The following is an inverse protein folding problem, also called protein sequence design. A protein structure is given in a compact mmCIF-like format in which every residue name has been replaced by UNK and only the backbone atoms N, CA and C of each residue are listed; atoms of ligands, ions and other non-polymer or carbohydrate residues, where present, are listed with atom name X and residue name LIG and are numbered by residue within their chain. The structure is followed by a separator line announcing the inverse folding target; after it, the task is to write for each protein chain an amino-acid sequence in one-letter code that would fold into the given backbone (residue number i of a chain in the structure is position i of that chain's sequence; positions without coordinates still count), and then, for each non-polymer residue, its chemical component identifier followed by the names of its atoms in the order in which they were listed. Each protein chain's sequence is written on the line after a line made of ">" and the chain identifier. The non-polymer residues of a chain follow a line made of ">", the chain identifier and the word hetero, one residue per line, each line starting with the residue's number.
data_IF_892761189634
#
_entry.id   IF_892761189634
#
_cell.length_a   1.000
_cell.length_b   1.000
_cell.length_c   1.000
_cell.angle_alpha   90.00
_cell.angle_beta   90.00
_cell.angle_gamma   90.00
#
_symmetry.space_group_name_H-M   'P 1'
#
loop_
_entity.id
_entity.type
_entity.pdbx_description
1 polymer ?
#
# COMPACT_ATOMS: atom_id res chain seq x y z
N UNK A 1 -55.73 35.03 64.29
CA UNK A 1 -55.63 33.44 63.95
C UNK A 1 -53.68 34.26 63.41
N UNK A 2 -53.20 33.32 63.68
CA UNK A 2 -51.67 33.69 64.01
C UNK A 2 -50.83 33.67 62.40
N UNK A 3 -50.24 34.89 61.90
CA UNK A 3 -48.67 34.87 61.09
C UNK A 3 -47.79 33.94 61.05
N UNK A 4 -47.88 33.36 62.47
CA UNK A 4 -46.80 32.48 63.19
C UNK A 4 -46.51 31.09 62.56
N UNK A 5 -48.20 30.36 61.71
CA UNK A 5 -48.02 29.26 61.41
C UNK A 5 -47.65 29.16 59.91
N UNK A 6 -47.77 30.11 59.35
CA UNK A 6 -47.33 30.35 57.55
C UNK A 6 -45.53 29.74 57.37
N UNK A 7 -44.74 30.43 58.28
CA UNK A 7 -43.47 30.36 58.56
C UNK A 7 -43.21 28.54 59.24
N UNK A 8 -43.58 28.47 59.63
CA UNK A 8 -43.13 26.68 59.98
C UNK A 8 -43.76 25.75 58.54
N UNK A 9 -44.30 26.20 58.18
CA UNK A 9 -44.92 24.95 56.90
C UNK A 9 -43.69 24.98 55.15
N UNK A 10 -43.10 26.28 55.40
CA UNK A 10 -41.92 26.32 54.45
C UNK A 10 -40.74 25.78 54.46
N UNK A 11 -40.52 25.95 56.13
CA UNK A 11 -39.82 25.16 56.20
C UNK A 11 -39.75 23.34 56.43
N UNK A 12 -40.78 23.23 56.16
CA UNK A 12 -41.15 21.57 56.34
C UNK A 12 -41.15 20.99 55.14
N UNK A 13 -41.78 21.60 54.18
CA UNK A 13 -41.43 21.42 52.50
C UNK A 13 -39.88 21.46 51.71
N UNK A 14 -39.28 22.51 52.72
CA UNK A 14 -38.09 22.35 52.46
C UNK A 14 -36.79 20.69 52.56
N UNK A 15 -37.67 20.59 54.16
CA UNK A 15 -36.67 19.15 54.85
C UNK A 15 -37.29 18.07 53.91
N UNK A 16 -38.71 18.05 53.39
CA UNK A 16 -38.64 16.45 52.92
C UNK A 16 -38.47 16.98 51.50
N UNK A 17 -38.38 18.24 50.81
CA UNK A 17 -37.78 18.13 49.39
C UNK A 17 -35.84 17.59 49.33
N UNK A 18 -35.27 17.34 49.90
CA UNK A 18 -34.10 17.77 50.56
C UNK A 18 -33.85 16.05 50.64
N UNK A 19 -34.95 15.47 51.53
CA UNK A 19 -34.91 14.30 51.83
C UNK A 19 -35.43 12.97 50.35
N UNK A 20 -36.24 13.54 49.51
CA UNK A 20 -36.48 13.07 48.47
C UNK A 20 -35.16 13.53 47.25
N UNK A 21 -34.23 14.73 47.50
CA UNK A 21 -33.40 14.61 46.41
C UNK A 21 -32.30 14.13 46.82
N UNK A 22 -31.99 13.50 48.22
CA UNK A 22 -31.23 12.99 48.61
C UNK A 22 -31.15 11.71 48.45
N UNK A 23 -32.02 10.76 48.76
CA UNK A 23 -32.95 9.15 48.00
C UNK A 23 -32.71 8.99 46.39
N UNK A 24 -33.06 10.24 45.63
CA UNK A 24 -32.70 9.76 44.50
C UNK A 24 -31.07 9.95 44.09
N UNK A 25 -30.41 10.74 44.46
CA UNK A 25 -28.94 10.68 44.64
C UNK A 25 -28.18 9.59 44.55
N UNK A 26 -28.71 9.01 46.30
CA UNK A 26 -27.96 7.67 46.43
C UNK A 26 -28.58 6.62 45.69
N UNK A 27 -29.86 6.47 45.07
CA UNK A 27 -30.03 5.55 44.35
C UNK A 27 -29.15 5.56 42.75
N UNK A 28 -29.21 6.50 42.12
CA UNK A 28 -28.23 7.17 40.94
C UNK A 28 -26.84 6.75 41.41
N UNK A 29 -26.43 7.32 42.36
CA UNK A 29 -25.01 6.19 42.85
C UNK A 29 -24.78 4.94 42.76
N UNK A 30 -25.71 4.14 43.65
CA UNK A 30 -25.79 2.60 43.52
C UNK A 30 -25.78 2.40 42.02
N UNK A 31 -26.88 2.73 41.14
CA UNK A 31 -26.67 2.20 39.78
C UNK A 31 -25.76 2.42 39.00
N UNK A 32 -25.10 3.52 39.30
CA UNK A 32 -23.27 3.73 38.81
C UNK A 32 -22.80 2.95 38.98
N UNK A 33 -22.47 2.44 40.18
CA UNK A 33 -21.77 1.49 40.85
C UNK A 33 -21.84 -0.07 40.26
N UNK A 34 -22.72 -0.39 40.53
CA UNK A 34 -23.50 -1.96 39.76
C UNK A 34 -23.35 -1.38 37.96
N UNK A 35 -23.38 -0.98 37.45
CA UNK A 35 -23.02 -0.69 35.91
C UNK A 35 -22.03 -0.42 35.69
N UNK A 36 -20.87 -0.20 36.51
CA UNK A 36 -19.55 0.52 36.17
C UNK A 36 -18.64 -0.43 37.51
N UNK A 37 -18.76 -1.65 37.90
CA UNK A 37 -18.36 -2.81 39.03
C UNK A 37 -17.06 -3.02 38.08
N UNK A 38 -16.62 -2.93 36.88
CA UNK A 38 -15.39 -3.89 36.07
C UNK A 38 -14.40 -2.29 36.23
N UNK A 39 -14.77 -1.14 36.25
CA UNK A 39 -14.00 -0.02 36.45
C UNK A 39 -13.96 0.39 37.40
N UNK A 40 -14.65 0.25 38.59
CA UNK A 40 -13.87 0.42 40.09
C UNK A 40 -13.14 -0.73 40.64
N UNK A 41 -13.45 -2.10 40.83
CA UNK A 41 -12.89 -3.34 40.74
C UNK A 41 -11.35 -2.79 39.62
N UNK A 42 -11.17 -1.98 38.89
CA UNK A 42 -9.71 -1.46 38.15
C UNK A 42 -9.42 -0.40 39.06
N UNK A 43 -9.82 0.23 38.94
CA UNK A 43 -9.79 1.35 40.16
C UNK A 43 -8.63 0.85 41.91
N UNK A 44 -9.58 -0.35 42.09
CA UNK A 44 -9.23 -0.71 43.15
C UNK A 44 -7.96 -1.57 42.96
N UNK A 45 -7.37 -2.15 41.82
CA UNK A 45 -6.41 -2.70 41.80
C UNK A 45 -6.98 -4.45 41.81
N UNK A 46 -8.08 -4.54 41.85
CA UNK A 46 -8.89 -6.15 41.79
C UNK A 46 -9.43 -6.19 40.28
N UNK A 47 -8.55 -5.74 39.31
CA UNK A 47 -8.81 -6.02 37.91
C UNK A 47 -8.20 -7.38 37.33
N UNK A 48 -8.28 -7.78 36.13
CA UNK A 48 -7.47 -8.63 35.51
C UNK A 48 -5.99 -8.47 35.26
N UNK A 49 -5.47 -6.84 35.22
CA UNK A 49 -4.56 -6.44 34.89
C UNK A 49 -3.68 -6.76 36.13
N UNK A 50 -4.01 -6.65 37.26
CA UNK A 50 -3.29 -6.37 38.28
C UNK A 50 -2.93 -7.59 39.20
N UNK A 51 -3.51 -8.68 38.40
CA UNK A 51 -2.93 -9.89 38.24
C UNK A 51 -2.17 -10.67 37.47
N UNK A 52 -1.75 -10.02 36.59
CA UNK A 52 -0.91 -10.09 35.32
C UNK A 52 0.70 -9.86 35.64
N UNK A 53 0.86 -11.34 35.29
CA UNK A 53 2.60 -11.69 36.30
C UNK A 53 3.32 -11.04 34.36
N UNK A 54 2.72 -10.80 33.68
CA UNK A 54 3.04 -10.79 31.90
C UNK A 54 3.45 -9.12 31.69
N UNK A 55 3.14 -8.17 32.42
CA UNK A 55 2.85 -7.01 31.80
C UNK A 55 1.64 -6.47 30.75
N UNK A 56 1.88 -7.71 29.77
CA UNK A 56 1.21 -7.20 29.02
C UNK A 56 -0.77 -7.81 28.71
N UNK A 57 -1.25 -8.00 30.01
CA UNK A 57 -2.53 -8.24 30.10
C UNK A 57 -3.32 -6.94 30.30
N UNK A 58 -4.34 -6.09 29.42
CA UNK A 58 -5.26 -5.22 29.01
C UNK A 58 -6.82 -5.18 29.54
N UNK A 59 -7.13 -4.75 30.71
CA UNK A 59 -8.41 -4.92 30.73
C UNK A 59 -9.17 -4.30 29.64
N UNK A 60 -10.55 -4.70 29.20
CA UNK A 60 -11.41 -4.16 28.16
C UNK A 60 -11.98 -2.88 28.64
N UNK A 61 -12.87 -2.84 29.95
CA UNK A 61 -13.86 -1.78 29.95
C UNK A 61 -12.84 -0.90 30.92
N UNK A 62 -12.36 -0.45 30.49
CA UNK A 62 -11.25 0.84 31.56
C UNK A 62 -12.25 2.55 31.33
N UNK A 63 -13.17 2.68 31.09
CA UNK A 63 -13.88 3.95 30.53
C UNK A 63 -15.30 3.68 31.55
N UNK A 64 -15.59 4.30 32.40
CA UNK A 64 -16.72 4.80 32.68
C UNK A 64 -18.08 5.05 31.89
N UNK A 65 -19.24 4.09 32.37
CA UNK A 65 -19.99 4.26 31.54
C UNK A 65 -21.03 5.28 32.29
N UNK A 66 -21.43 6.21 31.91
CA UNK A 66 -21.96 7.78 31.85
C UNK A 66 -23.77 7.38 31.75
N UNK A 67 -23.95 7.35 32.66
CA UNK A 67 -25.53 7.44 33.11
C UNK A 67 -26.22 8.11 32.84
N UNK A 68 -25.78 9.35 32.33
CA UNK A 68 -26.53 10.84 32.06
C UNK A 68 -27.34 10.43 30.39
N UNK A 69 -28.90 10.46 31.23
CA UNK A 69 -30.25 10.07 30.25
C UNK A 69 -29.00 11.99 29.33
N UNK A 70 -28.61 11.17 27.86
CA UNK A 70 -28.38 12.20 27.23
C UNK A 70 -30.09 12.87 27.36
N UNK A 71 -30.24 14.29 27.42
CA UNK A 71 -31.27 14.85 27.26
C UNK A 71 -31.97 14.82 25.82
N UNK A 72 -33.11 15.19 26.37
CA UNK A 72 -33.92 14.88 24.87
C UNK A 72 -33.65 15.54 23.78
N UNK A 73 -32.91 14.88 22.61
CA UNK A 73 -31.92 15.04 22.04
C UNK A 73 -33.11 16.20 20.97
N UNK A 74 -32.64 17.25 20.76
CA UNK A 74 -32.94 18.37 19.57
C UNK A 74 -33.48 17.89 18.40
N UNK A 75 -34.71 17.61 17.90
CA UNK A 75 -35.26 17.62 16.74
C UNK A 75 -34.45 17.49 15.23
N UNK A 76 -33.45 18.69 15.74
CA UNK A 76 -31.97 19.23 14.59
C UNK A 76 -31.37 17.86 14.89
N UNK A 77 -30.88 17.78 16.31
CA UNK A 77 -29.59 16.52 16.34
C UNK A 77 -30.45 14.74 15.98
N UNK A 78 -31.49 15.06 16.09
CA UNK A 78 -32.18 13.85 15.72
C UNK A 78 -32.03 13.58 13.96
N UNK A 79 -32.59 14.73 13.71
CA UNK A 79 -32.41 14.67 11.64
C UNK A 79 -31.22 15.18 11.10
N UNK A 80 -30.55 15.64 11.73
CA UNK A 80 -28.83 15.97 11.23
C UNK A 80 -27.93 15.14 11.83
N UNK A 81 -28.44 13.55 11.54
CA UNK A 81 -26.92 12.65 11.94
C UNK A 81 -26.03 13.22 10.63
N UNK A 82 -24.75 13.29 11.26
CA UNK A 82 -23.51 13.07 10.22
C UNK A 82 -23.39 11.96 10.09
N UNK A 83 -24.38 11.64 8.47
CA UNK A 83 -24.05 10.53 7.51
C UNK A 83 -22.48 9.92 7.39
N UNK A 84 -21.95 9.07 8.29
CA UNK A 84 -21.01 8.90 8.14
C UNK A 84 -20.56 8.60 6.37
N UNK A 85 -19.36 9.07 5.90
CA UNK A 85 -18.99 8.76 3.80
C UNK A 85 -19.30 7.40 3.86
N UNK A 86 -20.46 7.13 3.17
CA UNK A 86 -20.66 5.40 2.86
C UNK A 86 -19.34 5.08 2.58
N UNK A 87 -18.97 4.09 2.84
CA UNK A 87 -17.81 3.12 2.92
C UNK A 87 -17.74 3.27 1.29
N UNK A 88 -16.68 3.79 0.36
CA UNK A 88 -16.75 4.02 -1.17
C UNK A 88 -16.70 2.33 -1.37
N UNK A 89 -17.16 1.85 -2.12
CA UNK A 89 -17.25 0.55 -2.64
C UNK A 89 -15.58 0.92 -3.13
N UNK A 90 -14.40 -0.26 -3.20
CA UNK A 90 -13.46 -0.36 -3.47
C UNK A 90 -13.54 -0.44 -5.23
N UNK A 91 -13.22 1.51 -5.64
CA UNK A 91 -12.58 0.89 -6.62
C UNK A 91 -11.94 -0.01 -7.66
N UNK A 92 -12.56 -1.04 -8.62
CA UNK A 92 -11.67 -2.06 -8.82
C UNK A 92 -11.14 -1.37 -10.11
N UNK A 93 -9.72 -0.94 -9.44
CA UNK A 93 -8.84 -0.78 -10.34
C UNK A 93 -8.30 -1.95 -11.66
N UNK A 94 -9.17 -1.95 -12.94
CA UNK A 94 -8.87 -2.73 -13.85
C UNK A 94 -7.73 -2.98 -14.65
N UNK A 95 -6.90 -1.86 -14.50
CA UNK A 95 -5.41 -1.74 -14.60
C UNK A 95 -4.42 -2.52 -13.47
N UNK A 96 -4.26 -3.53 -13.70
CA UNK A 96 -3.49 -4.61 -12.95
C UNK A 96 -2.69 -4.76 -13.59
N UNK A 97 -1.36 -4.11 -13.81
CA UNK A 97 0.16 -4.07 -14.59
C UNK A 97 0.11 -5.52 -13.81
N UNK A 98 0.10 -6.52 -14.53
CA UNK A 98 1.00 -7.91 -14.25
C UNK A 98 2.68 -7.32 -14.60
N UNK A 99 3.16 -7.01 -14.14
CA UNK A 99 4.71 -7.21 -13.61
C UNK A 99 5.37 -8.49 -13.73
N UNK A 100 6.14 -9.36 -14.31
CA UNK A 100 6.79 -10.45 -14.32
C UNK A 100 7.85 -10.04 -13.18
N UNK A 101 7.74 -10.80 -11.49
CA UNK A 101 8.37 -10.68 -11.21
C UNK A 101 10.10 -11.43 -10.70
N UNK A 102 9.97 -11.88 -11.92
CA UNK A 102 11.25 -12.73 -12.71
C UNK A 102 11.55 -12.28 -13.85
N UNK A 103 12.70 -11.54 -13.70
CA UNK A 103 13.54 -11.03 -14.83
C UNK A 103 13.86 -12.49 -15.81
N UNK A 104 13.18 -12.10 -17.38
CA UNK A 104 13.57 -12.97 -17.86
C UNK A 104 15.07 -12.99 -18.41
N UNK A 105 15.88 -14.30 -18.42
CA UNK A 105 17.01 -14.62 -19.17
C UNK A 105 17.04 -14.33 -20.36
N UNK A 106 17.90 -12.98 -20.71
CA UNK A 106 17.88 -12.83 -22.64
C UNK A 106 19.06 -12.90 -22.61
N UNK A 107 20.28 -13.57 -22.46
CA UNK A 107 21.66 -14.31 -22.81
C UNK A 107 20.91 -15.79 -23.45
N UNK A 108 21.53 -14.91 -25.07
CA UNK A 108 22.07 -16.17 -25.51
C UNK A 108 23.20 -16.87 -26.48
N UNK A 109 23.56 -18.12 -26.19
CA UNK A 109 24.34 -19.10 -26.23
C UNK A 109 25.65 -17.96 -27.25
N UNK A 110 24.90 -17.33 -28.35
CA UNK A 110 25.93 -16.66 -29.37
C UNK A 110 26.45 -15.44 -28.70
N UNK A 111 25.42 -14.68 -28.08
CA UNK A 111 25.89 -13.46 -26.68
C UNK A 111 27.29 -14.17 -25.63
N UNK A 112 27.45 -15.04 -25.55
CA UNK A 112 28.23 -15.33 -24.31
C UNK A 112 29.93 -16.13 -25.09
N UNK A 113 29.70 -16.77 -26.33
CA UNK A 113 30.26 -17.27 -26.93
C UNK A 113 31.06 -16.47 -28.23
N UNK A 114 30.65 -15.13 -28.65
CA UNK A 114 30.95 -14.32 -29.84
C UNK A 114 31.45 -13.08 -28.72
N UNK A 115 32.27 -12.64 -28.10
CA UNK A 115 32.20 -11.52 -27.16
C UNK A 115 33.84 -10.59 -27.85
N UNK A 116 33.77 -9.15 -28.33
CA UNK A 116 34.86 -8.73 -29.26
C UNK A 116 36.14 -8.96 -28.21
N UNK A 117 36.34 -9.37 -28.80
CA UNK A 117 38.21 -9.78 -28.01
C UNK A 117 38.66 -7.66 -28.04
N UNK A 118 38.77 -7.44 -27.11
CA UNK A 118 39.59 -6.04 -26.76
C UNK A 118 41.49 -6.43 -27.30
N UNK A 119 41.75 -7.37 -27.00
CA UNK A 119 43.14 -7.82 -26.95
C UNK A 119 43.82 -7.96 -28.53
N UNK A 120 43.19 -7.85 -28.96
CA UNK A 120 43.84 -7.74 -30.59
C UNK A 120 44.94 -7.09 -30.52
N UNK A 121 45.83 -7.13 -30.30
CA UNK A 121 47.13 -6.29 -30.58
C UNK A 121 47.27 -5.75 -32.24
N UNK A 122 47.34 -4.68 -32.40
CA UNK A 122 47.86 -4.24 -33.76
C UNK A 122 48.92 -4.95 -33.95
N UNK A 123 49.36 -5.21 -35.26
CA UNK A 123 50.10 -6.23 -35.88
C UNK A 123 51.19 -5.03 -35.78
N UNK A 124 52.20 -5.17 -35.27
CA UNK A 124 53.75 -4.34 -35.17
C UNK A 124 54.06 -3.72 -36.49
N UNK A 125 54.10 -2.47 -37.12
CA UNK A 125 54.45 -2.11 -38.24
C UNK A 125 56.05 -1.91 -38.53
N UNK A 126 56.60 -2.99 -39.19
CA UNK A 126 57.91 -3.20 -39.44
C UNK A 126 58.34 -2.06 -40.53
N UNK A 127 57.99 -0.63 -40.59
CA UNK A 127 57.97 -0.29 -41.64
C UNK A 127 59.31 0.91 -41.46
N UNK A 128 60.32 0.92 -41.62
CA UNK A 128 61.10 2.46 -41.22
C UNK A 128 60.29 3.48 -41.53
N UNK A 129 61.01 4.49 -40.14
CA UNK A 129 60.53 5.82 -40.26
C UNK A 129 61.38 6.52 -41.23
N UNK A 130 61.07 7.07 -42.33
CA UNK A 130 61.45 7.58 -43.16
C UNK A 130 61.65 9.39 -42.99
N UNK A 131 63.19 10.01 -42.34
CA UNK A 131 63.24 10.96 -41.62
C UNK A 131 62.49 11.82 -42.97
N UNK A 132 61.83 12.86 -43.00
CA UNK A 132 61.84 14.60 -43.52
C UNK A 132 62.44 15.35 -43.20
N UNK A 133 63.61 15.84 -44.14
CA UNK A 133 64.35 16.61 -43.64
C UNK A 133 63.16 18.06 -44.52
N UNK A 134 62.51 18.80 -43.33
CA UNK A 134 61.90 20.11 -43.71
C UNK A 134 62.65 21.48 -44.22
N UNK A 135 63.50 21.75 -45.12
CA UNK A 135 63.78 23.01 -44.98
C UNK A 135 62.80 24.22 -44.99
N UNK A 136 63.00 25.04 -44.34
CA UNK A 136 61.82 26.54 -44.18
C UNK A 136 62.68 27.22 -45.39
N UNK A 137 61.76 27.37 -46.39
CA UNK A 137 61.82 28.21 -47.37
C UNK A 137 61.05 29.30 -46.92
N UNK A 138 62.05 30.29 -46.79
CA UNK A 138 61.58 31.85 -46.84
C UNK A 138 61.42 33.05 -47.96
N UNK A 139 60.55 32.25 -48.64
CA UNK A 139 59.69 33.66 -50.01
C UNK A 139 58.49 34.04 -49.19
N UNK A 140 58.94 35.54 -48.46
CA UNK A 140 57.70 35.88 -48.35
C UNK A 140 58.22 37.11 -48.86
N UNK A 141 57.55 37.95 -50.06
CA UNK A 141 57.10 39.35 -50.36
C UNK A 141 57.42 40.25 -49.10
N UNK A 142 57.98 41.42 -49.29
CA UNK A 142 57.55 42.63 -48.40
C UNK A 142 56.30 43.07 -48.31
N UNK A 143 55.77 42.75 -49.20
CA UNK A 143 53.71 43.30 -49.53
C UNK A 143 53.08 42.47 -48.30
N UNK A 144 53.17 40.95 -48.75
CA UNK A 144 52.92 39.94 -48.04
C UNK A 144 52.80 40.30 -46.49
N UNK A 145 54.06 40.51 -46.32
CA UNK A 145 54.56 41.00 -44.56
C UNK A 145 54.18 42.29 -44.06
N UNK A 146 54.06 42.90 -45.03
CA UNK A 146 53.28 44.62 -44.32
C UNK A 146 51.74 44.68 -44.66
N UNK A 147 51.15 43.70 -45.51
CA UNK A 147 49.39 43.94 -45.61
C UNK A 147 48.90 42.71 -45.44
N UNK A 148 48.98 42.49 -44.26
CA UNK A 148 48.24 41.38 -43.56
C UNK A 148 47.09 41.93 -42.82
N UNK A 149 45.76 41.62 -43.96
CA UNK A 149 44.66 41.67 -44.08
C UNK A 149 44.04 42.32 -42.16
N UNK A 150 43.78 43.52 -42.27
CA UNK A 150 43.54 44.08 -41.07
C UNK A 150 42.13 44.28 -41.42
N UNK A 151 41.56 43.26 -39.88
CA UNK A 151 40.12 42.62 -40.03
C UNK A 151 39.26 43.91 -39.98
N UNK A 152 38.33 43.98 -40.10
CA UNK A 152 37.62 44.97 -40.64
C UNK A 152 36.57 45.05 -38.92
N UNK A 153 36.65 45.84 -38.17
CA UNK A 153 35.60 46.37 -37.16
C UNK A 153 33.76 45.79 -37.72
N UNK A 154 32.98 45.10 -37.21
CA UNK A 154 31.15 45.43 -37.73
C UNK A 154 31.23 46.32 -37.01
N UNK A 155 30.39 46.84 -37.70
CA UNK A 155 29.53 47.89 -37.13
C UNK A 155 28.36 47.45 -36.59
N UNK A 156 27.91 47.41 -35.49
CA UNK A 156 26.75 47.05 -34.71
C UNK A 156 25.52 48.03 -34.80
N UNK A 157 24.56 47.67 -35.94
CA UNK A 157 23.42 48.56 -36.72
C UNK A 157 22.09 47.81 -35.30
N UNK A 158 21.68 48.62 -34.31
CA UNK A 158 20.96 48.37 -33.61
C UNK A 158 19.52 48.21 -34.47
N UNK A 159 18.23 47.25 -34.23
CA UNK A 159 17.58 46.99 -35.11
C UNK A 159 16.31 47.85 -34.63
N UNK A 160 15.54 48.07 -35.79
CA UNK A 160 14.34 49.31 -35.53
C UNK A 160 13.37 48.55 -34.43
N UNK A 161 12.78 48.97 -33.44
CA UNK A 161 11.80 48.72 -32.91
C UNK A 161 10.59 49.09 -33.06
N UNK A 162 10.02 48.79 -34.25
CA UNK A 162 8.60 48.89 -34.88
C UNK A 162 7.67 48.22 -33.98
N UNK A 163 6.54 48.17 -32.89
CA UNK A 163 5.42 47.64 -32.97
C UNK A 163 4.47 47.54 -33.83
N UNK A 164 4.71 46.12 -34.71
CA UNK A 164 3.46 46.19 -36.13
C UNK A 164 2.10 45.32 -34.94
N UNK A 165 1.27 46.20 -35.19
CA UNK A 165 -0.13 45.85 -34.75
C UNK A 165 -0.23 44.50 -34.40
N UNK A 166 -1.19 44.73 -33.46
CA UNK A 166 -2.15 43.77 -32.50
C UNK A 166 -2.75 42.96 -33.24
N UNK A 167 -2.98 41.66 -32.35
CA UNK A 167 -3.39 40.36 -33.30
C UNK A 167 -5.07 40.86 -33.37
N UNK A 168 -5.35 40.54 -34.55
CA UNK A 168 -6.88 40.70 -35.38
C UNK A 168 -7.33 38.88 -35.19
N UNK A 169 -8.20 38.90 -34.18
CA UNK A 169 -8.72 37.53 -34.24
C UNK A 169 -8.98 36.98 -35.68
N UNK A 170 -8.86 36.17 -36.25
CA UNK A 170 -9.27 35.56 -37.05
C UNK A 170 -11.46 34.48 -37.35
N UNK A 171 -11.60 35.67 -37.65
CA UNK A 171 -13.45 35.59 -37.60
C UNK A 171 -13.72 34.44 -39.06
N UNK A 172 -12.39 33.73 -39.55
CA UNK A 172 -13.11 33.17 -40.80
C UNK A 172 -13.28 31.57 -40.42
N UNK A 173 -14.15 31.34 -39.77
CA UNK A 173 -14.33 29.49 -40.10
C UNK A 173 -14.85 29.07 -40.91
N UNK A 174 -14.12 27.86 -41.36
CA UNK A 174 -15.51 27.62 -42.83
C UNK A 174 -16.51 27.00 -42.49
N UNK A 175 -17.69 27.29 -43.79
CA UNK A 175 -18.96 26.80 -43.16
C UNK A 175 -18.84 24.96 -43.63
N UNK A 176 -17.51 24.58 -43.27
CA UNK A 176 -17.74 22.93 -43.30
C UNK A 176 -17.50 23.00 -41.29
N UNK A 177 -16.67 23.77 -41.38
CA UNK A 177 -16.07 23.29 -39.69
C UNK A 177 -17.74 23.68 -38.63
N UNK A 178 -18.41 24.53 -39.60
CA UNK A 178 -19.56 24.69 -38.33
C UNK A 178 -20.89 23.45 -38.64
N UNK A 179 -20.41 23.16 -40.02
CA UNK A 179 -21.42 21.66 -39.72
C UNK A 179 -21.35 19.92 -39.81
N UNK A 180 -19.60 20.54 -39.51
CA UNK A 180 -19.49 18.86 -39.66
C UNK A 180 -18.80 18.91 -38.19
N UNK A 181 -18.42 19.87 -37.03
CA UNK A 181 -18.64 20.04 -35.84
C UNK A 181 -19.38 18.45 -35.29
N UNK A 182 -18.07 17.34 -34.43
CA UNK A 182 -18.79 16.07 -34.09
C UNK A 182 -19.90 16.23 -33.12
N UNK A 183 -20.91 15.73 -33.69
CA UNK A 183 -22.16 15.96 -32.76
C UNK A 183 -21.71 14.81 -32.16
N UNK A 184 -21.68 14.39 -30.62
CA UNK A 184 -21.36 13.41 -30.04
C UNK A 184 -23.01 12.20 -29.72
N UNK A 185 -22.17 11.11 -30.30
CA UNK A 185 -23.40 10.11 -30.90
C UNK A 185 -24.06 9.29 -29.10
N UNK A 186 -25.05 9.56 -29.02
CA UNK A 186 -25.78 9.34 -27.47
C UNK A 186 -25.21 7.71 -27.36
N UNK A 187 -24.31 7.76 -26.49
CA UNK A 187 -24.23 5.93 -25.80
C UNK A 187 -25.25 5.28 -26.44
N UNK A 188 -26.40 5.25 -26.32
CA UNK A 188 -27.48 3.87 -26.43
C UNK A 188 -27.25 3.75 -27.89
N UNK A 189 -27.60 4.42 -29.19
CA UNK A 189 -27.25 4.68 -30.67
C UNK A 189 -25.87 3.61 -31.04
N UNK A 190 -24.76 3.78 -30.64
CA UNK A 190 -23.05 3.27 -30.32
C UNK A 190 -23.41 1.86 -29.99
N UNK A 191 -24.18 1.35 -29.47
CA UNK A 191 -24.34 0.09 -28.68
C UNK A 191 -25.17 -0.91 -29.27
N UNK A 192 -26.06 -0.50 -29.70
CA UNK A 192 -26.72 -0.93 -31.02
C UNK A 192 -26.70 -1.30 -32.80
N UNK A 193 -25.29 -0.39 -32.54
CA UNK A 193 -24.62 -0.36 -34.33
C UNK A 193 -23.11 -1.05 -34.02
N UNK A 194 -22.83 -0.89 -32.94
CA UNK A 194 -21.13 -1.35 -32.33
C UNK A 194 -21.15 -2.90 -32.86
N UNK A 195 -22.32 -3.95 -32.17
CA UNK A 195 -22.26 -5.11 -32.00
C UNK A 195 -23.29 -5.82 -33.55
N UNK A 196 -23.67 -4.80 -34.51
CA UNK A 196 -24.13 -5.33 -35.95
C UNK A 196 -23.19 -5.83 -36.85
N UNK A 197 -21.56 -5.90 -36.15
CA UNK A 197 -20.43 -6.49 -37.33
C UNK A 197 -21.33 -7.66 -38.18
N UNK A 198 -20.92 -7.61 -39.08
CA UNK A 198 -21.76 -8.77 -40.33
C UNK A 198 -20.47 -9.74 -40.41
N UNK A 199 -19.60 -9.17 -39.92
CA UNK A 199 -18.19 -10.31 -39.64
C UNK A 199 -18.00 -11.25 -38.71
N UNK A 200 -18.98 -12.58 -38.30
CA UNK A 200 -18.99 -13.53 -37.71
C UNK A 200 -17.14 -13.83 -37.53
N UNK A 201 -17.03 -13.95 -36.74
CA UNK A 201 -15.43 -14.36 -36.54
C UNK A 201 -15.01 -15.85 -37.26
N UNK A 202 -14.27 -16.00 -38.40
CA UNK A 202 -14.21 -16.74 -39.16
C UNK A 202 -13.72 -18.72 -38.21
N UNK A 203 -14.12 -18.34 -36.60
CA UNK A 203 -14.04 -19.61 -35.82
C UNK A 203 -14.87 -19.58 -35.70
N UNK A 204 -16.43 -20.60 -35.74
CA UNK A 204 -17.50 -20.50 -35.50
C UNK A 204 -17.36 -21.67 -33.88
N UNK A 205 -17.85 -21.48 -33.27
CA UNK A 205 -17.75 -22.39 -31.45
C UNK A 205 -18.09 -24.07 -32.18
N UNK A 206 -18.42 -24.23 -33.25
CA UNK A 206 -18.82 -25.57 -33.35
C UNK A 206 -17.99 -26.53 -34.57
N UNK A 207 -16.58 -25.48 -34.75
CA UNK A 207 -15.86 -26.04 -35.35
C UNK A 207 -14.50 -26.47 -34.35
N UNK A 208 -14.00 -27.38 -33.35
CA UNK A 208 -13.38 -28.05 -32.51
C UNK A 208 -11.92 -27.84 -33.43
N UNK A 209 -11.11 -27.17 -32.74
CA UNK A 209 -9.74 -26.58 -33.38
C UNK A 209 -8.54 -27.73 -33.30
N UNK A 210 -8.65 -28.73 -34.18
CA UNK A 210 -7.74 -29.86 -35.17
C UNK A 210 -6.69 -29.76 -35.13
N UNK A 211 -5.78 -28.97 -34.55
CA UNK A 211 -4.47 -29.22 -34.67
C UNK A 211 -3.78 -29.47 -33.06
N UNK A 212 -3.37 -31.07 -33.27
CA UNK A 212 -2.36 -31.71 -32.06
C UNK A 212 -1.25 -31.69 -33.28
N UNK A 213 -0.18 -31.80 -33.32
CA UNK A 213 1.05 -32.13 -33.99
C UNK A 213 1.29 -33.34 -33.57
N UNK A 214 2.21 -34.37 -34.14
CA UNK A 214 2.22 -35.59 -34.11
C UNK A 214 3.65 -35.82 -32.96
N UNK A 215 4.32 -34.63 -32.16
CA UNK A 215 5.30 -34.69 -31.12
C UNK A 215 4.28 -34.37 -30.15
N UNK A 216 3.05 -33.56 -30.19
CA UNK A 216 2.76 -33.13 -28.76
C UNK A 216 1.43 -34.33 -28.78
N UNK A 217 0.76 -34.91 -29.77
CA UNK A 217 0.42 -36.41 -29.37
C UNK A 217 1.52 -37.77 -28.56
N UNK A 218 2.73 -37.62 -29.46
CA UNK A 218 3.02 -38.73 -28.68
C UNK A 218 4.31 -38.83 -27.44
N UNK A 219 4.63 -37.20 -27.26
CA UNK A 219 5.27 -37.10 -26.04
C UNK A 219 4.31 -35.98 -25.01
N UNK A 220 3.72 -36.57 -24.55
CA UNK A 220 2.83 -36.48 -23.50
C UNK A 220 4.33 -36.47 -22.07
N UNK A 221 3.89 -35.73 -20.96
CA UNK A 221 4.22 -35.96 -19.73
C UNK A 221 4.05 -37.02 -19.01
N UNK A 222 4.62 -37.87 -18.89
CA UNK A 222 4.48 -38.94 -18.70
C UNK A 222 4.82 -38.98 -16.83
N UNK A 223 3.88 -39.33 -15.95
CA UNK A 223 4.30 -39.45 -14.26
C UNK A 223 5.23 -40.76 -13.90
N UNK A 224 6.45 -40.04 -13.75
CA UNK A 224 7.10 -41.21 -13.52
C UNK A 224 6.87 -41.82 -12.50
N UNK A 225 6.75 -43.04 -11.72
CA UNK A 225 6.41 -43.71 -10.29
C UNK A 225 7.69 -42.86 -9.74
N UNK A 226 7.61 -42.64 -8.67
CA UNK A 226 8.40 -42.20 -7.05
C UNK A 226 8.86 -43.54 -7.26
N UNK A 227 10.39 -43.70 -7.39
CA UNK A 227 11.04 -45.01 -6.57
C UNK A 227 10.88 -44.30 -5.08
N UNK A 228 10.45 -45.40 -4.57
CA UNK A 228 10.48 -44.96 -3.11
C UNK A 228 11.91 -45.21 -2.55
N UNK A 229 12.23 -43.93 -2.74
CA UNK A 229 13.88 -43.24 -1.89
C UNK A 229 13.53 -44.16 -0.50
N UNK A 230 14.53 -45.24 -0.27
CA UNK A 230 14.47 -45.49 1.18
C UNK A 230 14.61 -44.44 2.11
N UNK A 231 14.17 -44.18 2.88
CA UNK A 231 14.65 -43.04 3.32
C UNK A 231 15.81 -43.31 3.73
N UNK A 232 16.83 -42.50 4.21
CA UNK A 232 17.54 -42.20 4.62
C UNK A 232 17.65 -41.96 6.49
N UNK A 233 16.67 -42.29 6.66
CA UNK A 233 16.57 -42.54 8.10
C UNK A 233 16.57 -43.50 8.70
N UNK A 234 17.34 -43.94 8.16
CA UNK A 234 17.67 -45.24 9.46
C UNK A 234 18.15 -43.81 10.52
N UNK A 235 17.66 -43.83 11.42
CA UNK A 235 18.22 -43.10 12.07
C UNK A 235 19.43 -44.00 12.95
N UNK A 236 20.55 -43.48 12.03
CA UNK A 236 22.03 -44.23 12.70
C UNK A 236 22.26 -43.32 14.05
N UNK A 237 21.65 -43.61 15.40
CA UNK A 237 21.77 -42.91 16.84
C UNK A 237 23.51 -43.49 16.28
N UNK A 238 24.26 -42.29 16.35
CA UNK A 238 25.44 -42.27 16.45
C UNK A 238 25.33 -42.32 18.15
N UNK A 239 25.72 -43.90 18.86
CA UNK A 239 26.28 -43.57 19.98
C UNK A 239 27.16 -42.98 20.38
N UNK A 240 27.26 -41.16 21.33
CA UNK A 240 28.11 -41.05 21.39
C UNK A 240 29.35 -41.49 22.40
N UNK A 241 30.89 -41.43 21.77
CA UNK A 241 31.99 -42.02 22.63
C UNK A 241 32.32 -41.57 24.15
N UNK A 242 31.12 -40.71 24.17
CA UNK A 242 30.63 -40.74 25.82
C UNK A 242 29.62 -39.84 25.90
N UNK A 243 29.38 -40.17 27.20
CA UNK A 243 28.15 -39.81 27.64
C UNK A 243 28.14 -37.81 27.90
N UNK A 244 27.70 -37.44 26.89
CA UNK A 244 27.72 -35.80 27.23
C UNK A 244 28.47 -35.17 26.03
N UNK A 245 28.61 -35.79 25.20
CA UNK A 245 29.71 -35.39 23.70
C UNK A 245 29.25 -33.94 22.85
N UNK A 246 28.08 -34.07 23.03
CA UNK A 246 26.75 -32.91 22.52
C UNK A 246 26.19 -31.90 22.95
N UNK A 247 26.18 -31.97 24.51
CA UNK A 247 25.84 -31.49 25.56
C UNK A 247 26.64 -29.99 25.67
N UNK A 248 26.40 -29.15 24.82
CA UNK A 248 26.99 -27.67 24.85
C UNK A 248 26.58 -26.78 25.97
N UNK A 249 27.38 -26.35 26.59
CA UNK A 249 27.01 -25.12 27.85
C UNK A 249 25.40 -24.56 27.26
N UNK A 250 25.48 -24.46 26.09
CA UNK A 250 24.45 -23.11 26.33
C UNK A 250 23.04 -24.08 25.95
N UNK A 251 23.40 -25.26 25.25
CA UNK A 251 22.33 -25.90 25.70
C UNK A 251 21.45 -26.46 27.02
N UNK A 252 22.38 -26.56 28.29
CA UNK A 252 22.15 -26.40 29.78
C UNK A 252 22.38 -25.59 30.51
N UNK A 253 22.12 -24.31 29.79
CA UNK A 253 22.13 -22.97 29.97
C UNK A 253 20.81 -21.97 29.36
N UNK A 254 20.46 -23.07 28.53
CA UNK A 254 19.10 -22.45 27.74
C UNK A 254 18.14 -23.68 27.41
N UNK A 255 17.89 -24.60 28.84
CA UNK A 255 16.50 -25.14 28.48
C UNK A 255 15.78 -24.38 28.34
N UNK A 256 14.59 -24.98 27.96
CA UNK A 256 13.09 -23.20 27.80
C UNK A 256 12.61 -23.72 28.99
N UNK A 257 13.10 -22.72 29.82
CA UNK A 257 11.94 -22.49 30.61
C UNK A 257 10.90 -22.46 30.58
N UNK A 258 9.39 -23.07 30.33
CA UNK A 258 8.00 -23.33 30.38
C UNK A 258 7.99 -21.97 30.54
N UNK A 259 7.65 -20.75 29.58
CA UNK A 259 7.35 -19.50 30.10
C UNK A 259 6.17 -19.75 30.96
N UNK A 260 6.08 -18.97 32.00
CA UNK A 260 5.18 -19.04 33.45
C UNK A 260 3.56 -18.23 32.96
N UNK A 261 2.33 -19.32 32.78
CA UNK A 261 1.51 -19.16 32.45
C UNK A 261 0.81 -17.86 32.92
N UNK A 262 1.07 -16.71 32.28
CA UNK A 262 0.00 -15.73 33.05
C UNK A 262 -1.24 -16.00 33.49
N UNK A 263 -1.54 -16.12 34.39
CA UNK A 263 -3.63 -16.72 34.81
C UNK A 263 -4.53 -15.59 34.45
N UNK A 264 -3.84 -14.28 34.51
CA UNK A 264 -4.71 -13.29 33.89
C UNK A 264 -5.04 -13.23 31.83
N UNK A 265 -4.29 -14.27 31.65
CA UNK A 265 -4.44 -14.62 29.74
C UNK A 265 -5.14 -15.78 29.99
N UNK A 266 -4.59 -16.72 30.77
CA UNK A 266 -5.92 -17.78 30.83
C UNK A 266 -7.22 -17.91 30.90
N UNK A 267 -7.69 -16.66 31.77
CA UNK A 267 -8.56 -16.23 32.19
C UNK A 267 -9.37 -15.30 30.78
N UNK A 268 -8.68 -14.37 30.16
CA UNK A 268 -9.04 -13.67 28.94
C UNK A 268 -9.29 -14.21 27.74
N UNK A 269 -8.64 -16.01 28.16
CA UNK A 269 -8.89 -16.61 26.44
C UNK A 269 -9.88 -17.40 26.96
N UNK A 270 -10.33 -17.43 28.47
CA UNK A 270 -11.80 -18.70 28.29
C UNK A 270 -12.73 -17.64 28.26
N UNK A 271 -12.87 -16.05 28.93
CA UNK A 271 -13.78 -15.20 28.10
C UNK A 271 -14.35 -15.10 26.74
N UNK A 272 -13.04 -15.25 26.26
CA UNK A 272 -13.40 -14.75 25.02
C UNK A 272 -13.86 -16.21 23.92
N UNK A 273 -13.55 -17.07 24.91
CA UNK A 273 -14.48 -18.49 24.05
C UNK A 273 -16.16 -18.33 24.32
N UNK A 274 -16.38 -18.12 25.65
CA UNK A 274 -17.59 -17.88 26.09
C UNK A 274 -17.93 -17.06 25.24
N UNK A 275 -17.55 -15.73 24.42
CA UNK A 275 -18.74 -14.55 23.92
C UNK A 275 -18.69 -15.16 22.22
N UNK A 276 -17.58 -15.87 22.24
CA UNK A 276 -17.64 -16.60 20.27
C UNK A 276 -18.79 -17.73 20.63
N UNK A 277 -18.79 -18.79 21.33
CA UNK A 277 -20.16 -19.37 22.03
C UNK A 277 -21.60 -18.55 22.13
N UNK A 278 -21.40 -17.82 22.23
CA UNK A 278 -23.35 -16.97 22.76
C UNK A 278 -23.65 -16.55 20.85
N UNK A 279 -22.13 -16.40 19.81
CA UNK A 279 -22.34 -15.67 18.82
C UNK A 279 -22.72 -16.86 17.86
N UNK A 280 -22.54 -18.10 18.08
CA UNK A 280 -22.92 -19.04 17.22
C UNK A 280 -24.34 -19.67 17.67
#
# INVERSE_FOLDING_TARGET
>A
MSEQDYQNNSRYSTLQSNNYQSQLLSTHFGKLLDKNEAFFNHLKGDCICGRCICGQCKCPKMLLSNDFKKGQESLYQRNFIAHGKQKQIPLIDHNVTYKSQLPMDINTIQRSTYQAHADAKPAESLKPEQKVFLIPFSSSSAYRLDYTGGGMSSLKINPPHHPTVVDIPMTTHSTYQDNFYKKPIPREEFLTTANKSSFKSPISPELPFIHQSTNSAFYKPYQTGKLNRIDPEQNVRMIPAFDGQFNSTTQKDFDDKNPKKCPSRVFLNSLYKQKLQQIA
#
